data_IF_087886311020
#
_entry.id   IF_087886311020
#
_cell.length_a   1.000
_cell.length_b   1.000
_cell.length_c   1.000
_cell.angle_alpha   90.00
_cell.angle_beta   90.00
_cell.angle_gamma   90.00
#
_symmetry.space_group_name_H-M   'P 1'
#
loop_
_entity.id
_entity.type
_entity.pdbx_description
1 polymer ?
#
# COMPACT_ATOMS: atom_id res chain seq x y z
N UNK A 1 -19.22 6.40 30.56
CA UNK A 1 -17.73 6.74 30.20
C UNK A 1 -17.07 7.55 30.48
N UNK A 2 -16.89 8.18 31.55
CA UNK A 2 -16.49 9.71 31.41
C UNK A 2 -14.97 9.88 32.24
N UNK A 3 -14.51 8.59 32.70
CA UNK A 3 -12.83 8.63 33.01
C UNK A 3 -11.80 8.25 31.84
N UNK A 4 -12.14 8.14 30.99
CA UNK A 4 -11.20 7.95 29.78
C UNK A 4 -11.03 9.86 29.71
N UNK A 5 -12.02 10.43 29.71
CA UNK A 5 -11.45 11.48 29.51
C UNK A 5 -10.04 12.60 30.37
N UNK A 6 -10.75 12.29 31.90
CA UNK A 6 -10.04 12.68 33.29
C UNK A 6 -8.75 12.07 32.61
N UNK A 7 -8.41 10.74 32.26
CA UNK A 7 -7.22 10.40 32.20
C UNK A 7 -6.35 11.39 31.13
N UNK A 8 -6.96 11.22 29.92
CA UNK A 8 -6.84 11.87 28.99
C UNK A 8 -6.28 13.58 29.45
N UNK A 9 -7.50 14.28 30.20
CA UNK A 9 -6.44 15.33 30.96
C UNK A 9 -5.13 15.49 31.68
N UNK A 10 -5.26 14.25 32.12
CA UNK A 10 -3.47 14.07 33.07
C UNK A 10 -2.45 13.91 32.57
N UNK A 11 -2.99 13.34 30.96
CA UNK A 11 -1.85 13.02 29.65
C UNK A 11 -1.40 14.79 29.12
N UNK A 12 -2.61 15.60 29.03
CA UNK A 12 -2.64 16.74 28.14
C UNK A 12 -1.78 17.63 28.75
N UNK A 13 -0.38 17.32 29.51
CA UNK A 13 -0.51 18.68 30.61
C UNK A 13 -0.35 19.92 29.73
N UNK A 14 -0.19 20.24 28.63
CA UNK A 14 -0.54 21.64 28.23
C UNK A 14 -1.44 22.25 27.86
N UNK A 15 -2.86 21.13 27.99
CA UNK A 15 -4.27 21.74 28.19
C UNK A 15 -4.29 22.20 26.14
N UNK A 16 -3.97 21.32 25.39
CA UNK A 16 -4.50 22.15 23.86
C UNK A 16 -5.34 21.19 23.32
N UNK A 17 -5.49 20.27 23.94
CA UNK A 17 -6.22 19.01 23.34
C UNK A 17 -5.56 18.22 22.26
N UNK A 18 -4.44 17.96 22.68
CA UNK A 18 -3.88 16.85 22.17
C UNK A 18 -2.17 16.77 22.94
N UNK A 19 -2.40 15.11 23.05
CA UNK A 19 -1.00 14.80 23.95
C UNK A 19 0.20 14.46 22.87
N UNK A 20 1.27 14.96 22.70
CA UNK A 20 2.54 15.19 22.44
C UNK A 20 3.14 13.57 22.68
N UNK A 21 4.09 13.20 22.34
CA UNK A 21 5.12 11.72 22.81
C UNK A 21 5.67 12.24 23.81
N UNK A 22 6.10 13.41 24.00
CA UNK A 22 6.78 14.06 24.89
C UNK A 22 6.25 13.75 26.33
N UNK A 23 4.63 14.71 26.27
CA UNK A 23 4.02 14.47 27.19
C UNK A 23 3.40 13.20 27.54
N UNK A 24 3.17 12.24 26.95
CA UNK A 24 2.94 10.98 26.79
C UNK A 24 4.38 9.98 27.48
N UNK A 25 5.32 10.17 27.41
CA UNK A 25 6.33 9.60 28.17
C UNK A 25 6.77 10.42 29.30
N UNK A 26 6.52 11.47 29.46
CA UNK A 26 6.53 12.09 30.93
C UNK A 26 5.54 11.71 32.31
N UNK A 27 4.51 11.42 31.70
CA UNK A 27 3.21 10.76 32.09
C UNK A 27 2.88 9.77 32.49
N UNK A 28 3.84 8.83 31.65
CA UNK A 28 4.06 7.17 31.86
C UNK A 28 4.94 7.40 33.20
N UNK A 29 5.92 8.37 33.86
CA UNK A 29 6.34 7.44 35.15
C UNK A 29 5.59 7.79 36.02
N UNK A 30 3.92 8.54 36.03
CA UNK A 30 2.78 8.34 37.10
C UNK A 30 2.50 7.07 37.23
N UNK A 31 2.66 6.51 38.56
CA UNK A 31 1.88 5.24 38.82
C UNK A 31 0.15 5.29 38.53
N UNK A 32 -0.62 6.63 38.55
CA UNK A 32 -1.81 6.25 38.42
C UNK A 32 -2.02 5.73 36.94
N UNK A 33 -1.55 6.29 36.55
CA UNK A 33 -1.96 7.03 34.64
C UNK A 33 -0.90 5.12 34.12
N UNK A 34 -0.01 4.64 34.60
CA UNK A 34 0.16 2.93 34.17
C UNK A 34 -0.92 2.01 34.86
N UNK A 35 -1.52 2.34 35.89
CA UNK A 35 -2.55 1.66 36.78
C UNK A 35 -3.83 1.67 35.60
N UNK A 36 -3.82 2.87 34.90
CA UNK A 36 -5.16 2.68 34.03
C UNK A 36 -4.63 2.22 32.56
N UNK A 37 -3.36 2.08 32.26
CA UNK A 37 -3.25 1.34 30.91
C UNK A 37 -3.22 0.19 31.34
N UNK A 38 -2.85 -0.48 32.96
CA UNK A 38 -2.67 -2.06 32.87
C UNK A 38 -4.41 -2.30 33.25
N UNK A 39 -5.36 -1.29 33.53
CA UNK A 39 -7.03 -1.97 33.57
C UNK A 39 -7.28 -2.08 32.00
N UNK A 40 -6.96 -1.42 31.06
CA UNK A 40 -7.48 -1.38 29.83
C UNK A 40 -6.10 -2.70 29.24
N UNK A 41 -5.24 -3.23 29.63
CA UNK A 41 -4.45 -4.23 29.18
C UNK A 41 -3.32 -4.25 28.00
N UNK A 42 -3.22 -2.53 28.26
CA UNK A 42 -2.59 -1.86 27.37
C UNK A 42 -0.77 -2.11 28.00
N UNK A 43 -0.19 -2.90 27.06
CA UNK A 43 1.54 -2.59 27.90
C UNK A 43 1.99 -1.11 27.36
N UNK A 44 2.66 -0.72 28.54
CA UNK A 44 3.23 0.46 28.30
C UNK A 44 4.62 0.71 28.52
N UNK A 45 5.55 -0.83 28.58
CA UNK A 45 6.65 -0.67 28.70
C UNK A 45 7.77 -0.24 27.60
N UNK A 46 6.95 -0.14 26.30
CA UNK A 46 7.21 0.56 25.17
C UNK A 46 6.27 1.86 24.59
N UNK A 47 6.21 2.83 25.56
CA UNK A 47 5.73 4.22 25.62
C UNK A 47 5.55 4.44 23.94
N UNK A 48 6.67 4.32 23.19
CA UNK A 48 6.70 4.83 22.48
C UNK A 48 5.91 4.39 20.86
N UNK A 49 5.76 3.01 21.33
CA UNK A 49 5.06 2.18 20.09
C UNK A 49 3.94 2.19 20.40
N UNK A 50 3.53 2.44 21.59
CA UNK A 50 2.27 2.39 22.01
C UNK A 50 1.14 4.07 21.35
N UNK A 51 2.09 4.79 21.74
CA UNK A 51 1.98 6.31 21.43
C UNK A 51 1.76 6.20 19.72
N UNK A 52 2.49 5.50 18.84
CA UNK A 52 2.39 5.42 17.29
C UNK A 52 0.86 4.63 17.25
N UNK A 53 0.72 3.44 17.91
CA UNK A 53 -0.36 3.03 17.89
C UNK A 53 -1.87 3.69 18.03
N UNK A 54 -1.86 5.00 18.92
CA UNK A 54 -2.65 5.68 19.16
C UNK A 54 -2.95 6.76 18.15
N UNK A 55 -1.80 7.47 17.63
CA UNK A 55 -1.73 8.13 16.78
C UNK A 55 -2.51 7.54 14.97
N UNK A 56 -3.54 8.07 14.71
CA UNK A 56 -3.91 6.95 13.58
C UNK A 56 -3.78 7.66 12.24
N UNK A 57 -3.99 9.46 12.46
CA UNK A 57 -3.92 9.77 11.23
C UNK A 57 -2.04 10.57 10.94
N UNK A 58 -0.96 10.08 11.70
CA UNK A 58 0.03 10.64 12.06
C UNK A 58 0.73 11.98 11.96
N UNK A 59 0.02 12.70 12.82
CA UNK A 59 0.28 13.89 13.07
C UNK A 59 1.29 14.28 14.19
N UNK A 60 1.86 12.94 14.48
CA UNK A 60 2.83 13.16 15.90
C UNK A 60 2.39 13.90 17.15
N UNK A 61 1.15 13.58 17.15
CA UNK A 61 -0.28 13.96 18.11
C UNK A 61 -1.39 13.12 18.46
N UNK A 62 -1.37 13.00 19.58
CA UNK A 62 -2.94 12.30 19.81
C UNK A 62 -3.87 13.03 20.70
N UNK A 63 -4.91 13.29 19.85
CA UNK A 63 -6.02 13.97 19.94
C UNK A 63 -7.07 12.74 20.64
N UNK A 64 -8.02 13.48 21.51
CA UNK A 64 -8.99 12.65 22.65
C UNK A 64 -9.56 11.85 21.86
N UNK A 65 -10.12 12.06 21.04
CA UNK A 65 -10.77 10.67 19.75
C UNK A 65 -10.12 9.71 19.64
N UNK A 66 -8.62 10.16 18.97
CA UNK A 66 -7.67 9.24 19.20
C UNK A 66 -7.49 8.55 20.10
N UNK A 67 -7.31 8.90 21.35
CA UNK A 67 -7.18 8.42 22.60
C UNK A 67 -7.91 7.56 22.92
N UNK A 68 -9.10 7.53 22.39
CA UNK A 68 -10.62 7.50 22.95
C UNK A 68 -10.47 5.96 21.94
N UNK A 69 -10.66 6.27 20.75
CA UNK A 69 -10.97 5.34 19.78
C UNK A 69 -9.95 4.09 19.72
N UNK A 70 -8.61 4.63 20.17
CA UNK A 70 -6.84 3.79 20.04
C UNK A 70 -7.06 2.57 21.03
N UNK A 71 -7.40 3.06 22.44
CA UNK A 71 -8.43 2.26 23.77
C UNK A 71 -8.49 1.33 23.74
N UNK A 72 -10.10 1.54 23.07
CA UNK A 72 -11.00 0.84 22.61
C UNK A 72 -10.11 -0.44 21.79
N UNK A 73 -9.40 0.06 20.29
CA UNK A 73 -9.26 -0.60 19.69
C UNK A 73 -8.01 -1.77 20.15
N UNK A 74 -7.12 -1.01 21.35
CA UNK A 74 -5.72 -1.69 21.70
C UNK A 74 -6.41 -2.40 22.65
N UNK A 75 -7.22 -2.23 24.00
CA UNK A 75 -8.11 -2.98 24.72
C UNK A 75 -8.35 -3.98 24.72
N UNK A 76 -8.31 -4.92 23.41
CA UNK A 76 -8.38 -6.09 23.85
C UNK A 76 -7.74 -7.37 23.09
N UNK A 77 -7.80 -8.24 24.06
CA UNK A 77 -6.80 -9.49 23.00
C UNK A 77 -7.36 -9.79 22.17
N UNK A 78 -6.22 -9.78 21.68
CA UNK A 78 -6.22 -10.07 19.85
C UNK A 78 -6.49 -11.46 19.85
N UNK A 79 -8.18 -11.99 19.34
CA UNK A 79 -8.59 -12.77 19.27
C UNK A 79 -7.87 -14.12 18.46
N UNK A 80 -8.37 -15.18 18.69
CA UNK A 80 -7.49 -16.67 18.25
C UNK A 80 -7.73 -16.24 16.84
N UNK A 81 -9.43 -16.25 16.31
CA UNK A 81 -9.56 -15.75 14.95
C UNK A 81 -8.60 -14.20 14.27
N UNK A 82 -8.46 -13.42 14.92
CA UNK A 82 -7.71 -12.06 14.32
C UNK A 82 -5.92 -12.90 13.91
N UNK A 83 -5.61 -13.43 15.24
CA UNK A 83 -3.99 -14.25 14.60
C UNK A 83 -4.37 -15.29 13.84
N UNK A 84 -5.80 -16.41 13.46
CA UNK A 84 -5.30 -17.33 11.88
C UNK A 84 -5.56 -15.96 10.97
N UNK A 85 -6.40 -15.35 10.72
CA UNK A 85 -6.42 -14.10 9.99
C UNK A 85 -5.22 -13.77 9.07
N UNK A 86 -4.46 -13.18 10.60
CA UNK A 86 -3.04 -12.28 9.91
C UNK A 86 -2.35 -13.59 9.78
N UNK A 87 -2.23 -14.54 9.96
CA UNK A 87 -1.01 -15.83 9.94
C UNK A 87 -1.30 -16.67 8.40
N UNK A 88 -2.81 -16.15 7.47
CA UNK A 88 -3.38 -16.75 6.21
C UNK A 88 -2.89 -15.55 5.20
N UNK A 89 -2.84 -13.92 5.96
CA UNK A 89 -2.48 -13.25 4.80
C UNK A 89 -1.03 -13.10 4.50
N UNK A 90 0.19 -13.27 6.02
CA UNK A 90 1.38 -13.70 5.88
C UNK A 90 1.51 -14.82 4.87
N UNK A 91 1.08 -15.85 4.97
CA UNK A 91 1.21 -16.85 3.94
C UNK A 91 0.74 -16.81 2.33
N UNK A 92 -0.27 -15.78 2.20
CA UNK A 92 -0.65 -15.45 0.67
C UNK A 92 0.50 -14.39 0.25
N UNK A 93 1.46 -13.27 1.02
CA UNK A 93 1.90 -12.45 0.70
C UNK A 93 3.53 -13.41 0.69
N UNK A 94 4.02 -14.41 1.11
CA UNK A 94 4.93 -15.13 0.78
C UNK A 94 4.91 -15.87 -0.46
N UNK A 95 3.74 -16.35 -0.54
CA UNK A 95 3.30 -17.15 -1.94
C UNK A 95 3.66 -16.38 -2.79
N UNK A 96 3.02 -14.90 -3.41
CA UNK A 96 3.25 -13.46 -3.90
C UNK A 96 4.39 -13.82 -3.88
N UNK A 97 5.20 -13.43 -3.14
CA UNK A 97 6.83 -13.26 -2.92
C UNK A 97 7.73 -14.06 -3.94
N UNK A 98 7.53 -15.55 -3.55
CA UNK A 98 7.73 -16.39 -4.68
C UNK A 98 8.00 -16.73 -6.01
N UNK A 99 6.01 -16.04 -6.23
CA UNK A 99 6.00 -16.10 -7.80
C UNK A 99 6.91 -14.78 -8.27
N UNK A 100 7.02 -14.21 -7.64
CA UNK A 100 7.94 -12.51 -7.86
C UNK A 100 9.17 -12.65 -8.48
N UNK A 101 9.59 -13.56 -7.41
CA UNK A 101 11.28 -13.74 -7.35
C UNK A 101 11.81 -15.24 -8.34
N UNK A 102 10.48 -15.64 -8.32
CA UNK A 102 10.45 -16.97 -9.75
C UNK A 102 10.30 -16.12 -10.97
N UNK A 103 9.32 -15.32 -11.44
CA UNK A 103 9.58 -14.90 -12.77
C UNK A 103 10.62 -13.68 -12.30
N UNK A 104 11.26 -13.32 -11.82
CA UNK A 104 12.48 -12.19 -12.36
C UNK A 104 13.70 -13.39 -12.09
N UNK A 105 14.10 -14.52 -11.88
CA UNK A 105 14.74 -15.20 -12.31
C UNK A 105 14.44 -15.33 -14.02
N UNK A 106 13.67 -15.99 -14.28
CA UNK A 106 12.98 -16.73 -15.39
C UNK A 106 13.38 -15.41 -16.66
N UNK A 107 13.40 -13.91 -15.89
CA UNK A 107 13.35 -12.99 -17.02
C UNK A 107 15.22 -13.09 -17.16
N UNK A 108 15.46 -13.10 -16.63
CA UNK A 108 17.09 -13.10 -16.24
C UNK A 108 17.66 -13.83 -17.54
N UNK A 109 17.57 -15.38 -17.01
CA UNK A 109 17.93 -16.06 -18.24
C UNK A 109 17.38 -15.79 -19.83
N UNK A 110 16.19 -15.42 -19.73
CA UNK A 110 16.01 -15.26 -21.59
C UNK A 110 16.75 -13.90 -22.50
N UNK A 111 17.63 -13.24 -21.28
CA UNK A 111 18.11 -12.62 -22.01
C UNK A 111 19.25 -12.91 -23.65
N UNK A 112 18.88 -12.43 -24.68
CA UNK A 112 18.99 -13.48 -25.91
C UNK A 112 20.94 -12.65 -25.84
N UNK A 113 21.51 -13.61 -26.00
CA UNK A 113 22.98 -13.69 -26.04
C UNK A 113 22.97 -12.51 -27.49
N UNK A 114 23.31 -11.46 -27.68
CA UNK A 114 24.24 -10.59 -29.03
C UNK A 114 24.91 -11.05 -29.68
N UNK A 115 24.54 -12.12 -30.99
CA UNK A 115 25.05 -12.52 -32.04
C UNK A 115 25.03 -11.35 -33.12
N UNK A 116 26.65 -10.63 -32.76
CA UNK A 116 26.59 -9.34 -34.13
C UNK A 116 26.69 -9.22 -35.34
N UNK A 117 26.29 -8.93 -36.03
CA UNK A 117 26.95 -8.65 -37.21
C UNK A 117 26.97 -7.16 -37.48
N UNK A 118 27.35 -6.42 -37.52
CA UNK A 118 27.36 -4.73 -38.51
C UNK A 118 27.59 -5.16 -39.07
N UNK A 119 26.52 -4.76 -40.54
CA UNK A 119 26.57 -3.91 -41.04
C UNK A 119 26.08 -2.83 -41.86
N UNK A 120 27.74 -1.91 -42.31
CA UNK A 120 27.69 -0.93 -42.70
C UNK A 120 26.95 -1.06 -44.33
N UNK A 121 25.90 0.05 -44.86
CA UNK A 121 25.96 0.34 -46.11
C UNK A 121 24.84 1.51 -46.23
N UNK A 122 25.43 2.49 -46.23
CA UNK A 122 25.18 3.88 -47.16
C UNK A 122 23.45 4.62 -47.18
N UNK A 123 23.41 5.27 -46.62
CA UNK A 123 22.32 6.35 -46.76
C UNK A 123 22.01 6.86 -48.08
N UNK A 124 21.12 6.62 -48.98
CA UNK A 124 20.51 7.96 -49.80
C UNK A 124 18.98 7.10 -50.81
N UNK A 125 17.79 7.62 -50.20
CA UNK A 125 16.82 7.77 -51.25
C UNK A 125 16.48 9.41 -51.70
N UNK A 126 16.56 9.01 -53.18
CA UNK A 126 16.05 10.26 -53.85
C UNK A 126 15.25 10.12 -54.86
N UNK A 127 13.72 9.69 -55.39
CA UNK A 127 13.52 11.00 -55.82
C UNK A 127 12.11 10.91 -55.97
N UNK A 128 11.41 12.04 -55.53
CA UNK A 128 9.64 12.08 -55.31
C UNK A 128 9.43 12.24 -57.28
N UNK A 129 7.88 11.92 -56.68
CA UNK A 129 6.63 12.15 -58.38
C UNK A 129 7.15 12.44 -59.80
N UNK A 130 6.02 12.36 -60.49
CA UNK A 130 4.17 12.31 -60.55
C UNK A 130 3.93 11.63 -61.87
N UNK A 131 2.67 11.12 -61.59
CA UNK A 131 1.91 11.06 -62.46
C UNK A 131 1.86 11.04 -63.66
N UNK A 132 0.90 10.74 -64.72
CA UNK A 132 -1.06 10.30 -64.30
C UNK A 132 -1.00 9.26 -66.30
N UNK A 133 -2.28 8.94 -65.74
CA UNK A 133 -3.11 8.19 -67.06
C UNK A 133 -3.41 6.69 -67.31
N UNK A 134 -4.43 6.18 -67.59
CA UNK A 134 -5.47 6.44 -67.99
C UNK A 134 -6.55 5.07 -68.60
N UNK A 135 -7.44 4.57 -68.28
CA UNK A 135 -8.10 4.08 -68.80
C UNK A 135 -7.87 2.78 -69.15
N UNK A 136 -9.25 1.36 -68.85
CA UNK A 136 -10.15 1.36 -68.78
C UNK A 136 -10.68 -0.33 -69.14
N UNK A 137 -12.00 -0.05 -67.95
CA UNK A 137 -12.84 -0.83 -68.50
C UNK A 137 -13.14 -2.32 -69.26
N UNK A 138 -13.16 -3.46 -68.26
CA UNK A 138 -15.04 -3.91 -69.20
C UNK A 138 -15.23 -5.55 -68.28
N UNK A 139 -16.54 -5.61 -67.70
CA UNK A 139 -17.25 -6.07 -67.26
C UNK A 139 -17.24 -7.89 -66.94
N UNK A 140 -17.63 -8.36 -65.84
CA UNK A 140 -19.00 -9.16 -65.93
C UNK A 140 -19.14 -10.13 -64.71
N UNK A 141 -19.67 -10.02 -64.22
CA UNK A 141 -21.49 -10.93 -63.67
C UNK A 141 -20.88 -11.98 -62.71
N UNK A 142 -21.30 -12.57 -61.41
CA UNK A 142 -23.13 -12.32 -61.18
C UNK A 142 -22.73 -12.97 -59.74
N UNK A 143 -24.19 -12.71 -58.50
CA UNK A 143 -24.56 -13.43 -57.93
C UNK A 143 -23.30 -13.88 -56.29
N UNK A 144 -24.70 -14.12 -55.34
CA UNK A 144 -25.51 -13.59 -54.82
C UNK A 144 -25.50 -14.07 -53.17
N UNK A 145 -25.90 -13.25 -52.00
CA UNK A 145 -26.40 -13.18 -51.22
C UNK A 145 -25.62 -14.74 -50.66
N UNK A 146 -25.04 -13.85 -48.90
CA UNK A 146 -26.25 -14.48 -47.82
C UNK A 146 -25.33 -14.08 -46.45
N UNK A 147 -26.08 -13.18 -45.85
CA UNK A 147 -26.15 -13.09 -44.15
C UNK A 147 -26.02 -14.01 -43.81
N UNK A 148 -25.57 -14.14 -42.51
CA UNK A 148 -25.86 -15.12 -41.66
C UNK A 148 -25.31 -14.62 -40.10
N UNK A 149 -26.44 -14.07 -38.96
CA UNK A 149 -26.25 -14.17 -37.55
C UNK A 149 -25.12 -13.43 -36.99
#
# INVERSE_FOLDING_TARGET
MNWIRDVFSELDSSGDGTVTLGEFENQLNHEAVIAYFNTLKLDVSDARTLFKLLDSDGSDGVNIDEFVSGCYRLSGEATTLHTQVMQMDIKDILNKMIWVVGTSEDLREKKPRNSGRVSTHSNRPSIRNSGVEERGLLRASERSDFGFC
#
